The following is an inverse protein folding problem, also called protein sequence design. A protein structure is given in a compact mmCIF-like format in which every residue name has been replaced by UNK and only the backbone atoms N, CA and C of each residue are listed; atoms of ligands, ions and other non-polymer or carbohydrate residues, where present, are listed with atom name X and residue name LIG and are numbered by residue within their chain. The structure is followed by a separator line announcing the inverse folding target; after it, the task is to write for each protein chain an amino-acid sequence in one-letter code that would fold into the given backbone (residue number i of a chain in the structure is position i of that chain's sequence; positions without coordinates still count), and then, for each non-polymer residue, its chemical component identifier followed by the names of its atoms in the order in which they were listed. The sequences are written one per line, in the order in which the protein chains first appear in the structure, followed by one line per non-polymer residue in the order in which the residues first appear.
data_IF_524296256152
#
_entry.id   IF_524296256152
#
_cell.length_a   1.000
_cell.length_b   1.000
_cell.length_c   1.000
_cell.angle_alpha   90.00
_cell.angle_beta   90.00
_cell.angle_gamma   90.00
#
_symmetry.space_group_name_H-M   'P 1'
#
loop_
_entity.id
_entity.type
_entity.pdbx_description
1 polymer ?
#
# COMPACT_ATOMS: atom_id res chain seq x y z
N UNK A 1 -7.27 -4.61 -12.07
CA UNK A 1 -7.70 -5.20 -11.13
C UNK A 1 -7.34 -6.29 -9.80
N UNK A 2 -7.41 -5.84 -8.79
CA UNK A 2 -6.67 -6.40 -7.74
C UNK A 2 -7.26 -7.68 -7.73
N UNK A 3 -6.54 -8.63 -6.51
CA UNK A 3 -7.49 -10.12 -6.33
C UNK A 3 -7.70 -11.18 -7.78
N UNK A 4 -7.70 -10.36 -9.45
CA UNK A 4 -7.59 -11.27 -10.28
C UNK A 4 -6.63 -11.71 -10.50
N UNK A 5 -6.33 -12.98 -11.33
CA UNK A 5 -5.30 -13.26 -12.16
C UNK A 5 -4.61 -12.85 -13.65
N UNK A 6 -3.56 -12.76 -13.76
CA UNK A 6 -2.98 -12.40 -14.77
C UNK A 6 -2.16 -13.08 -15.74
N UNK A 7 -1.39 -13.16 -17.08
CA UNK A 7 -0.97 -13.97 -17.57
C UNK A 7 0.02 -13.07 -18.54
N UNK A 8 1.60 -13.79 -18.19
CA UNK A 8 2.78 -12.77 -18.71
C UNK A 8 3.05 -13.68 -19.72
N UNK A 9 2.93 -13.39 -20.79
CA UNK A 9 3.58 -14.33 -22.17
C UNK A 9 4.63 -14.29 -22.49
N UNK A 10 5.35 -15.42 -23.01
CA UNK A 10 6.92 -14.82 -23.79
C UNK A 10 6.96 -16.09 -25.24
N UNK A 11 7.66 -15.73 -25.70
CA UNK A 11 7.99 -16.56 -27.15
C UNK A 11 9.61 -16.17 -27.48
N UNK A 12 9.77 -17.31 -27.72
CA UNK A 12 11.08 -17.28 -28.45
C UNK A 12 10.67 -17.11 -30.44
N UNK A 13 11.66 -16.63 -31.12
CA UNK A 13 12.37 -16.35 -32.32
C UNK A 13 12.98 -16.87 -32.59
N UNK A 14 13.45 -17.68 -34.06
CA UNK A 14 12.04 -18.61 -34.76
C UNK A 14 11.79 -19.39 -33.74
N UNK A 15 10.64 -19.65 -33.94
CA UNK A 15 9.19 -20.57 -33.05
C UNK A 15 10.39 -22.15 -33.20
N UNK A 16 10.02 -23.05 -31.65
CA UNK A 16 10.38 -23.74 -31.69
C UNK A 16 10.41 -24.47 -30.20
N UNK A 17 10.73 -25.74 -30.24
CA UNK A 17 10.65 -26.62 -28.99
C UNK A 17 11.61 -25.89 -27.91
N UNK A 18 11.01 -25.32 -26.64
CA UNK A 18 11.55 -24.93 -26.00
C UNK A 18 11.37 -25.66 -24.16
N UNK A 19 10.98 -26.89 -24.13
CA UNK A 19 10.56 -27.62 -23.37
C UNK A 19 11.75 -28.00 -22.36
N UNK A 20 13.07 -28.16 -23.06
CA UNK A 20 14.50 -28.93 -22.41
C UNK A 20 15.13 -27.61 -22.13
N UNK A 21 14.68 -26.28 -22.45
CA UNK A 21 15.20 -25.31 -21.88
C UNK A 21 15.29 -24.53 -20.38
N UNK A 22 15.98 -23.71 -20.33
CA UNK A 22 15.89 -23.25 -18.81
C UNK A 22 14.84 -22.38 -19.23
N UNK A 23 13.62 -21.63 -18.72
CA UNK A 23 12.45 -20.76 -19.00
C UNK A 23 12.81 -20.21 -17.38
N UNK A 24 12.77 -18.80 -17.04
CA UNK A 24 12.49 -17.59 -15.97
C UNK A 24 12.35 -16.57 -16.12
N UNK A 25 11.31 -16.22 -15.29
CA UNK A 25 10.31 -15.24 -15.51
C UNK A 25 11.17 -14.49 -13.93
N UNK A 26 11.38 -13.31 -13.90
CA UNK A 26 12.17 -11.78 -13.41
C UNK A 26 11.88 -10.97 -13.28
N UNK A 27 11.90 -10.05 -12.29
CA UNK A 27 11.84 -8.49 -12.31
C UNK A 27 13.07 -8.18 -12.38
N UNK A 28 13.30 -6.98 -12.09
CA UNK A 28 14.54 -6.00 -12.25
C UNK A 28 15.85 -6.71 -12.80
N UNK A 29 16.36 -7.67 -11.10
CA UNK A 29 17.11 -8.50 -11.31
C UNK A 29 16.82 -10.04 -11.98
N UNK A 30 18.00 -10.77 -12.13
CA UNK A 30 17.91 -11.90 -12.15
C UNK A 30 17.76 -13.18 -11.64
N UNK A 31 18.16 -12.45 -10.08
CA UNK A 31 18.10 -12.83 -8.64
C UNK A 31 16.45 -13.43 -8.45
N UNK A 32 15.16 -11.48 -9.18
CA UNK A 32 14.29 -11.22 -8.26
C UNK A 32 13.23 -12.56 -9.53
N UNK A 33 13.62 -13.59 -9.21
CA UNK A 33 12.44 -14.26 -9.59
C UNK A 33 11.25 -14.70 -9.23
N UNK A 34 10.53 -14.40 -10.36
CA UNK A 34 9.17 -14.70 -9.96
C UNK A 34 8.78 -16.23 -10.61
N UNK A 35 9.30 -17.08 -11.54
CA UNK A 35 9.38 -18.29 -11.42
C UNK A 35 10.37 -18.64 -12.91
N UNK A 36 10.36 -20.05 -12.20
CA UNK A 36 11.92 -20.76 -12.90
C UNK A 36 11.06 -22.52 -13.35
N UNK A 37 11.76 -22.78 -14.72
CA UNK A 37 11.79 -23.83 -15.15
C UNK A 37 12.99 -24.39 -15.79
N UNK A 38 13.51 -25.58 -15.14
CA UNK A 38 14.31 -26.18 -15.41
C UNK A 38 14.45 -27.63 -15.54
N UNK A 39 15.08 -28.68 -16.43
CA UNK A 39 15.01 -29.83 -16.07
C UNK A 39 13.66 -30.74 -15.70
N UNK A 40 12.90 -30.26 -16.89
CA UNK A 40 11.66 -30.79 -16.76
C UNK A 40 10.77 -30.33 -15.47
N UNK A 41 10.94 -29.39 -14.76
CA UNK A 41 10.05 -29.17 -13.22
C UNK A 41 10.40 -27.51 -12.78
N UNK A 42 9.52 -27.16 -11.94
CA UNK A 42 9.51 -25.98 -11.34
C UNK A 42 10.44 -26.04 -10.19
N UNK A 43 11.94 -24.84 -9.97
CA UNK A 43 12.53 -24.97 -8.85
C UNK A 43 11.76 -23.73 -7.93
N UNK A 44 10.78 -24.18 -7.66
CA UNK A 44 10.31 -23.44 -6.06
C UNK A 44 11.05 -22.74 -5.21
N UNK A 45 12.25 -23.54 -4.89
CA UNK A 45 13.22 -22.60 -4.11
C UNK A 45 13.82 -21.60 -4.72
N UNK A 46 13.80 -21.03 -6.05
CA UNK A 46 14.28 -19.99 -6.50
C UNK A 46 13.38 -18.68 -6.93
N UNK A 47 12.63 -19.35 -6.59
CA UNK A 47 11.02 -17.91 -6.58
C UNK A 47 11.45 -16.85 -5.42
N UNK A 48 11.16 -15.87 -5.31
CA UNK A 48 10.53 -14.86 -4.68
C UNK A 48 9.36 -15.47 -3.47
N UNK A 49 10.05 -14.90 -2.14
CA UNK A 49 8.45 -14.94 -1.90
C UNK A 49 7.33 -14.42 -1.83
N UNK A 50 7.43 -13.50 -2.69
CA UNK A 50 6.31 -12.75 -2.83
C UNK A 50 4.99 -13.62 -3.86
N UNK A 51 6.23 -14.27 -4.75
CA UNK A 51 5.53 -15.30 -6.10
C UNK A 51 5.12 -16.69 -5.67
N UNK A 52 5.61 -17.13 -4.31
CA UNK A 52 5.48 -18.38 -4.10
C UNK A 52 4.02 -18.75 -3.93
N UNK A 53 3.56 -20.02 -4.46
CA UNK A 53 2.32 -20.33 -4.38
C UNK A 53 1.67 -19.14 -5.18
N UNK A 54 1.76 -18.93 -6.08
CA UNK A 54 1.19 -17.65 -7.02
C UNK A 54 1.55 -17.93 -8.11
N UNK A 55 2.46 -18.18 -8.87
CA UNK A 55 2.81 -18.25 -9.94
C UNK A 55 2.98 -19.92 -10.26
N UNK A 56 2.29 -20.05 -11.78
CA UNK A 56 2.32 -21.23 -12.36
C UNK A 56 2.59 -21.20 -14.16
N UNK A 57 3.36 -22.14 -14.76
CA UNK A 57 3.64 -22.16 -15.78
C UNK A 57 2.51 -22.63 -16.58
N UNK A 58 2.19 -22.04 -17.70
CA UNK A 58 1.26 -22.65 -18.71
C UNK A 58 1.93 -22.87 -19.63
N UNK A 59 1.79 -24.18 -20.18
CA UNK A 59 3.31 -24.70 -21.10
C UNK A 59 2.06 -25.34 -22.20
N UNK A 60 1.06 -24.82 -22.43
CA UNK A 60 -0.08 -25.47 -23.63
C UNK A 60 0.81 -25.87 -25.24
N UNK A 61 1.87 -24.39 -25.31
CA UNK A 61 2.48 -24.36 -26.40
C UNK A 61 3.93 -24.23 -26.89
N UNK A 62 4.35 -25.15 -25.46
CA UNK A 62 5.71 -25.25 -25.34
C UNK A 62 6.41 -25.54 -26.30
N UNK A 63 6.11 -26.46 -27.26
CA UNK A 63 6.86 -27.37 -27.76
C UNK A 63 6.83 -26.55 -29.55
N UNK A 64 6.07 -25.47 -29.60
CA UNK A 64 6.05 -24.04 -30.45
C UNK A 64 6.90 -22.80 -29.86
N UNK A 65 7.13 -22.55 -28.69
CA UNK A 65 7.83 -22.09 -28.42
C UNK A 65 7.65 -20.50 -27.93
N UNK A 66 6.27 -20.87 -27.12
CA UNK A 66 5.37 -20.48 -26.65
C UNK A 66 4.32 -20.39 -25.14
N UNK A 67 4.88 -19.85 -24.17
CA UNK A 67 4.82 -19.93 -23.13
C UNK A 67 4.25 -19.05 -22.01
N UNK A 68 4.29 -19.16 -20.88
CA UNK A 68 3.32 -17.98 -20.13
C UNK A 68 3.80 -18.44 -18.76
N UNK A 69 3.96 -17.23 -17.99
CA UNK A 69 3.79 -17.45 -16.10
C UNK A 69 1.97 -16.65 -15.97
N UNK A 70 1.29 -18.01 -15.67
CA UNK A 70 0.01 -17.19 -14.95
C UNK A 70 0.36 -16.88 -13.26
N UNK A 71 0.28 -15.54 -13.19
CA UNK A 71 0.12 -15.11 -11.44
C UNK A 71 -1.49 -14.73 -11.34
N UNK A 72 -1.43 -15.77 -9.73
CA UNK A 72 -3.03 -15.72 -9.44
C UNK A 72 -2.94 -14.56 -8.35
N UNK A 73 -4.28 -14.19 -8.03
CA UNK A 73 -3.99 -12.94 -6.63
C UNK A 73 -3.52 -11.78 -6.78
N UNK A 74 -3.69 -10.88 -7.83
CA UNK A 74 -2.61 -9.61 -8.08
C UNK A 74 -2.60 -8.49 -7.06
N UNK A 75 -1.71 -8.50 -6.66
CA UNK A 75 -1.23 -7.26 -6.14
C UNK A 75 -0.80 -6.29 -6.56
N UNK A 76 -0.83 -4.78 -5.87
CA UNK A 76 -0.20 -3.58 -6.65
C UNK A 76 1.23 -3.57 -6.54
N UNK A 77 1.99 -4.46 -5.82
CA UNK A 77 3.51 -4.54 -5.72
C UNK A 77 3.85 -5.28 -7.01
N UNK A 78 2.48 -6.04 -7.51
CA UNK A 78 3.38 -6.72 -8.90
C UNK A 78 3.32 -6.27 -10.08
N UNK A 79 2.87 -4.70 -9.86
CA UNK A 79 2.86 -3.69 -10.79
C UNK A 79 4.24 -3.24 -11.51
N UNK A 80 4.93 -3.58 -12.28
CA UNK A 80 6.01 -2.71 -13.12
C UNK A 80 6.70 -3.83 -14.54
N UNK A 81 7.93 -3.93 -14.51
CA UNK A 81 8.54 -4.45 -15.42
C UNK A 81 9.04 -5.72 -14.83
N UNK A 82 9.02 -6.88 -16.27
CA UNK A 82 9.25 -8.33 -15.98
C UNK A 82 9.95 -8.55 -17.26
N UNK A 83 11.02 -9.53 -17.14
CA UNK A 83 11.66 -10.24 -17.96
C UNK A 83 11.17 -11.17 -18.48
N UNK A 84 11.41 -12.27 -19.26
CA UNK A 84 11.17 -13.69 -19.34
C UNK A 84 12.94 -14.19 -20.65
N UNK A 85 13.16 -15.27 -19.91
CA UNK A 85 14.65 -15.67 -20.66
C UNK A 85 14.29 -17.18 -21.17
N UNK A 86 14.53 -17.45 -22.09
CA UNK A 86 15.31 -18.99 -22.73
C UNK A 86 16.57 -19.21 -22.67
N UNK A 87 16.83 -19.91 -21.88
CA UNK A 87 18.03 -20.11 -22.24
C UNK A 87 18.41 -21.68 -21.86
N UNK A 88 19.82 -21.69 -23.14
CA UNK A 88 19.99 -23.11 -23.77
C UNK A 88 21.84 -23.09 -23.26
N UNK A 89 22.40 -23.74 -22.56
CA UNK A 89 23.73 -24.06 -22.15
C UNK A 89 24.37 -22.25 -22.07
N UNK A 90 25.11 -21.81 -22.68
CA UNK A 90 25.57 -20.26 -22.87
C UNK A 90 24.56 -19.34 -23.34
N UNK A 91 23.38 -19.77 -24.39
CA UNK A 91 23.12 -18.97 -25.00
C UNK A 91 21.48 -19.12 -24.26
N UNK A 92 21.30 -17.35 -24.43
CA UNK A 92 20.11 -17.01 -24.05
C UNK A 92 19.29 -15.59 -25.17
N UNK A 93 17.91 -16.04 -24.76
CA UNK A 93 17.00 -15.00 -25.38
C UNK A 93 16.44 -14.32 -24.46
N UNK A 94 15.89 -13.01 -24.34
CA UNK A 94 15.00 -12.02 -23.16
C UNK A 94 14.23 -11.81 -23.89
N UNK A 95 12.71 -11.10 -23.45
CA UNK A 95 12.18 -10.01 -23.78
C UNK A 95 11.37 -9.41 -22.23
N UNK A 96 11.31 -8.55 -22.67
CA UNK A 96 10.57 -7.74 -21.49
C UNK A 96 9.08 -7.03 -21.87
N UNK A 97 8.70 -7.37 -20.49
CA UNK A 97 7.15 -6.57 -20.24
C UNK A 97 6.73 -5.69 -18.97
N UNK A 98 6.04 -5.33 -19.42
CA UNK A 98 5.15 -4.00 -18.62
C UNK A 98 4.01 -4.63 -17.70
N UNK A 99 3.49 -5.07 -16.98
CA UNK A 99 2.59 -5.07 -16.03
C UNK A 99 1.85 -3.87 -15.50
N UNK A 100 0.79 -3.69 -16.11
CA UNK A 100 -0.16 -2.50 -15.16
C UNK A 100 -0.79 -3.37 -14.41
N UNK A 101 -0.81 -3.13 -12.77
CA UNK A 101 -1.76 -3.37 -12.03
C UNK A 101 -2.61 -1.96 -12.08
N UNK A 102 -3.65 -2.06 -11.91
CA UNK A 102 -4.90 -0.94 -11.69
C UNK A 102 -5.47 -0.90 -10.40
N UNK A 103 -5.09 0.29 -9.53
CA UNK A 103 -5.68 0.51 -8.28
C UNK A 103 -7.38 0.73 -7.99
N UNK A 104 -8.20 -0.07 -8.08
CA UNK A 104 -9.26 0.21 -8.34
C UNK A 104 -9.93 1.64 -7.17
N UNK A 105 -9.40 1.27 -6.49
CA UNK A 105 -9.52 2.64 -5.22
C UNK A 105 -9.35 3.57 -5.78
N UNK A 106 -8.15 4.02 -6.53
CA UNK A 106 -8.46 5.22 -7.00
C UNK A 106 -9.06 5.73 -8.63
N UNK A 107 -9.53 4.58 -8.72
CA UNK A 107 -10.90 5.15 -9.87
C UNK A 107 -11.95 5.32 -9.42
N UNK A 108 -12.44 4.88 -7.91
CA UNK A 108 -13.82 5.11 -7.61
C UNK A 108 -13.65 6.36 -6.22
N UNK A 109 -12.66 6.41 -6.11
CA UNK A 109 -12.40 7.37 -4.67
C UNK A 109 -11.98 8.60 -5.11
N UNK A 110 -12.55 9.97 -5.08
CA UNK A 110 -12.17 10.94 -5.55
C UNK A 110 -10.60 11.48 -4.55
N UNK A 111 -9.51 11.51 -4.86
CA UNK A 111 -8.45 12.08 -4.05
C UNK A 111 -8.73 13.32 -3.71
N UNK A 112 -8.29 13.22 -1.86
CA UNK A 112 -8.41 15.10 -1.77
C UNK A 112 -7.43 15.20 -1.10
N UNK A 113 -6.86 16.41 -1.39
CA UNK A 113 -5.71 17.09 -0.07
C UNK A 113 -5.91 17.42 1.04
N UNK A 114 -5.74 16.45 1.91
CA UNK A 114 -6.32 16.42 3.07
C UNK A 114 -5.28 18.06 3.15
N UNK A 115 -5.54 18.90 4.23
CA UNK A 115 -5.28 19.90 5.27
C UNK A 115 -5.23 20.10 7.04
N UNK A 116 -4.18 20.13 7.99
CA UNK A 116 -4.38 20.03 9.26
C UNK A 116 -4.85 21.71 9.36
N UNK A 117 -6.18 21.40 10.27
CA UNK A 117 -6.73 22.50 11.61
C UNK A 117 -5.54 23.14 12.11
N UNK A 118 -5.70 23.89 12.23
CA UNK A 118 -4.60 24.51 13.07
C UNK A 118 -5.55 24.92 14.60
N UNK A 119 -6.49 25.38 14.17
CA UNK A 119 -7.39 25.89 15.61
C UNK A 119 -7.58 24.74 15.83
N UNK A 120 -7.91 23.56 15.37
CA UNK A 120 -8.32 22.24 15.80
C UNK A 120 -7.28 21.53 16.93
N UNK A 121 -6.20 22.05 16.83
CA UNK A 121 -4.58 21.36 17.25
C UNK A 121 -4.54 21.08 18.69
N UNK A 122 -4.21 20.25 19.58
CA UNK A 122 -4.04 19.86 20.70
C UNK A 122 -2.31 20.99 21.16
N UNK A 123 -2.72 21.70 21.85
CA UNK A 123 -1.08 22.74 22.73
C UNK A 123 -0.24 22.06 22.42
N UNK A 124 -0.19 21.06 22.74
CA UNK A 124 1.72 19.96 22.43
C UNK A 124 1.44 19.65 21.20
N UNK A 125 0.98 19.91 20.16
CA UNK A 125 1.18 19.58 18.57
C UNK A 125 1.45 20.63 17.64
N UNK A 126 2.76 20.51 17.42
CA UNK A 126 3.40 21.36 16.16
C UNK A 126 2.87 20.82 14.50
N UNK A 127 2.15 22.11 14.08
CA UNK A 127 1.86 21.51 12.99
C UNK A 127 3.06 22.75 11.74
N UNK A 128 2.96 21.58 10.77
CA UNK A 128 4.14 22.18 9.30
C UNK A 128 3.73 23.69 9.01
N UNK A 129 3.89 24.27 8.55
CA UNK A 129 3.70 25.77 7.17
C UNK A 129 2.83 25.57 6.59
N UNK A 130 2.93 24.07 5.54
CA UNK A 130 2.06 23.86 4.49
C UNK A 130 0.85 22.50 4.78
N UNK A 131 1.00 23.02 6.52
CA UNK A 131 -0.73 21.97 7.38
C UNK A 131 -0.42 20.65 6.94
N UNK A 132 0.80 20.27 6.32
CA UNK A 132 0.56 18.78 5.61
C UNK A 132 1.64 17.61 6.87
N UNK A 133 1.69 18.04 7.77
CA UNK A 133 2.76 17.54 9.00
C UNK A 133 2.16 17.77 10.60
N UNK A 134 2.31 17.21 10.88
CA UNK A 134 2.09 17.33 12.68
C UNK A 134 2.44 16.53 13.22
N UNK A 135 3.74 16.96 14.04
CA UNK A 135 4.57 16.12 15.21
C UNK A 135 4.31 16.66 16.66
N UNK A 136 4.61 15.74 17.60
CA UNK A 136 4.85 16.50 19.13
C UNK A 136 6.29 16.95 19.43
N UNK A 137 5.91 18.19 20.16
CA UNK A 137 6.74 19.38 20.62
C UNK A 137 7.80 18.31 21.54
N UNK A 138 9.52 18.74 21.24
CA UNK A 138 10.34 17.71 21.94
C UNK A 138 10.20 17.78 23.23
N UNK A 139 10.04 18.44 23.90
CA UNK A 139 10.21 18.86 25.43
C UNK A 139 8.56 18.38 26.30
N UNK A 140 7.49 17.78 25.63
CA UNK A 140 6.67 17.60 26.40
C UNK A 140 6.72 16.57 27.34
N UNK A 141 6.81 16.85 28.64
CA UNK A 141 6.84 16.13 29.53
C UNK A 141 6.33 14.88 29.66
N UNK A 142 7.22 13.41 29.59
CA UNK A 142 6.96 11.87 28.85
C UNK A 142 6.44 11.23 30.51
N UNK A 143 5.97 12.43 31.64
CA UNK A 143 5.56 12.26 32.76
C UNK A 143 4.29 13.63 32.36
N UNK A 144 2.70 13.60 31.88
CA UNK A 144 1.84 14.38 32.58
C UNK A 144 1.61 13.42 33.70
N UNK A 145 2.09 13.50 34.98
CA UNK A 145 2.03 13.37 36.29
C UNK A 145 0.37 13.42 36.48
N UNK A 146 -0.47 12.01 36.29
CA UNK A 146 -1.72 12.47 37.16
C UNK A 146 -1.57 12.83 38.28
N UNK A 147 -1.78 14.22 38.98
CA UNK A 147 -2.06 14.80 39.82
C UNK A 147 -2.62 15.95 39.54
N UNK A 148 -3.88 16.72 39.99
CA UNK A 148 -4.59 16.50 41.24
C UNK A 148 -5.84 16.60 40.95
N UNK A 149 -6.94 15.30 40.84
CA UNK A 149 -7.77 15.10 41.34
C UNK A 149 -7.44 13.37 41.87
N UNK A 150 -7.86 13.17 43.27
CA UNK A 150 -7.55 12.12 43.43
C UNK A 150 -8.83 11.20 43.20
N UNK A 151 -9.19 10.22 42.66
CA UNK A 151 -9.93 8.90 42.71
C UNK A 151 -10.69 8.70 41.50
N UNK A 152 -9.97 8.86 39.95
CA UNK A 152 -10.37 8.24 38.66
C UNK A 152 -8.77 7.66 37.96
N UNK A 153 -9.26 6.44 37.57
CA UNK A 153 -8.04 5.86 36.52
C UNK A 153 -6.92 6.65 35.85
N UNK A 154 -5.64 6.25 35.69
CA UNK A 154 -4.94 7.42 35.43
C UNK A 154 -5.48 7.76 33.81
N UNK A 155 -5.87 9.03 33.44
CA UNK A 155 -5.90 9.29 32.01
C UNK A 155 -5.07 9.30 30.99
N UNK A 156 -4.67 9.01 30.63
CA UNK A 156 -3.78 9.13 29.16
C UNK A 156 -3.94 9.93 28.97
N UNK A 157 -3.30 11.02 28.08
CA UNK A 157 -3.64 12.75 27.58
C UNK A 157 -3.41 12.54 26.08
N UNK A 158 -5.07 12.39 25.46
CA UNK A 158 -5.17 12.32 24.09
C UNK A 158 -4.78 13.64 23.26
N UNK A 159 -3.62 13.61 22.63
CA UNK A 159 -3.07 14.90 21.92
C UNK A 159 -3.30 14.86 20.61
N UNK A 160 -4.69 15.34 19.63
CA UNK A 160 -5.27 14.93 18.83
C UNK A 160 -5.81 16.48 17.56
N UNK A 161 -5.36 16.42 16.70
CA UNK A 161 -5.86 17.51 15.64
C UNK A 161 -6.70 17.11 14.58
N UNK A 162 -7.53 17.99 13.91
CA UNK A 162 -8.29 17.38 12.62
C UNK A 162 -8.52 18.19 11.48
N UNK A 163 -8.70 17.57 10.58
CA UNK A 163 -8.08 17.64 9.09
C UNK A 163 -9.05 18.94 9.07
N UNK A 164 -9.27 20.25 7.79
CA UNK A 164 -10.32 21.19 7.70
C UNK A 164 -10.85 20.56 6.27
N UNK A 165 -10.67 19.46 6.09
CA UNK A 165 -11.99 19.00 4.90
C UNK A 165 -12.80 18.04 5.74
N UNK A 166 -14.15 18.95 5.07
CA UNK A 166 -15.57 18.17 5.69
C UNK A 166 -16.02 17.17 4.67
N UNK A 167 -16.75 16.22 4.79
CA UNK A 167 -17.53 15.06 3.36
C UNK A 167 -18.83 14.92 4.67
N UNK A 168 -19.59 15.54 3.29
CA UNK A 168 -21.16 15.05 3.84
C UNK A 168 -21.53 14.44 2.75
N UNK A 169 -21.17 13.81 1.16
CA UNK A 169 -21.52 13.21 0.58
C UNK A 169 -20.16 12.54 -0.50
N UNK A 170 -20.38 11.31 -1.10
CA UNK A 170 -19.33 11.06 -2.33
C UNK A 170 -18.07 10.40 -1.43
N UNK A 171 -17.54 9.50 -2.40
CA UNK A 171 -16.69 8.72 -2.02
C UNK A 171 -15.08 9.50 -1.93
N UNK A 172 -14.46 9.32 -1.14
CA UNK A 172 -13.14 10.82 -0.55
C UNK A 172 -12.12 9.40 -0.33
N UNK A 173 -10.91 9.95 -0.63
CA UNK A 173 -9.37 9.38 0.09
C UNK A 173 -8.68 9.87 -0.08
N UNK A 174 -7.30 9.81 1.04
CA UNK A 174 -5.97 10.80 1.34
C UNK A 174 -5.05 9.32 1.76
N UNK A 175 -4.04 9.55 1.65
CA UNK A 175 -2.87 8.80 1.93
C UNK A 175 -2.13 9.44 2.85
N UNK A 176 -1.64 8.74 4.42
CA UNK A 176 -1.24 9.02 5.69
C UNK A 176 0.40 8.12 5.61
N UNK A 177 1.14 9.20 5.82
CA UNK A 177 2.38 8.29 6.45
C UNK A 177 2.56 8.29 7.66
N UNK A 178 3.14 7.49 8.37
CA UNK A 178 3.33 7.78 10.25
C UNK A 178 4.62 7.24 9.76
N UNK A 179 5.46 8.24 10.37
CA UNK A 179 6.44 8.47 10.80
C UNK A 179 7.46 7.93 12.23
N UNK A 180 7.61 6.64 12.57
CA UNK A 180 8.11 6.65 14.10
C UNK A 180 9.23 6.83 14.19
N UNK A 181 9.45 7.75 14.67
CA UNK A 181 11.17 8.36 15.08
C UNK A 181 12.48 6.98 15.64
N UNK A 182 13.35 7.05 15.34
CA UNK A 182 14.29 5.95 16.18
C UNK A 182 14.77 5.99 17.43
N UNK A 183 14.18 6.97 18.08
CA UNK A 183 13.75 7.13 19.53
C UNK A 183 12.53 6.60 20.07
N UNK A 184 11.45 6.02 19.71
CA UNK A 184 10.47 5.40 19.49
C UNK A 184 10.28 4.14 20.66
N UNK A 185 9.83 4.71 21.64
CA UNK A 185 9.57 3.59 23.07
C UNK A 185 8.52 3.33 22.62
N UNK A 186 8.01 2.07 23.59
CA UNK A 186 6.81 1.21 24.22
C UNK A 186 5.47 2.51 24.46
N UNK A 187 6.26 3.44 24.56
CA UNK A 187 4.93 4.69 24.41
C UNK A 187 4.65 5.61 23.37
N UNK A 188 5.11 4.97 22.20
CA UNK A 188 4.51 5.54 21.12
C UNK A 188 2.85 5.10 20.88
N UNK A 189 2.28 5.83 20.40
CA UNK A 189 0.85 5.92 19.79
C UNK A 189 0.45 6.84 19.17
N UNK A 190 -0.37 6.26 17.87
CA UNK A 190 -0.80 7.26 17.18
C UNK A 190 -2.24 6.46 16.69
N UNK A 191 -3.38 7.26 16.17
CA UNK A 191 -4.52 6.93 15.52
C UNK A 191 -4.91 7.87 14.46
N UNK A 192 -5.55 7.29 13.30
CA UNK A 192 -5.83 7.74 11.55
C UNK A 192 -6.69 7.36 11.68
N UNK A 193 -8.18 8.24 10.94
CA UNK A 193 -9.12 8.01 10.54
C UNK A 193 -10.15 9.11 10.34
N UNK A 194 -11.24 8.92 11.02
CA UNK A 194 -12.47 9.68 10.26
C UNK A 194 -12.73 10.29 11.91
N UNK A 195 -13.91 11.13 12.12
CA UNK A 195 -14.83 11.39 13.41
C UNK A 195 -15.95 12.71 12.85
N UNK A 196 -16.87 12.61 13.48
CA UNK A 196 -17.90 13.50 13.14
C UNK A 196 -17.13 15.04 13.68
N UNK A 197 -17.80 15.69 12.19
CA UNK A 197 -17.15 17.22 13.07
C UNK A 197 -17.59 17.81 14.51
N UNK A 198 -18.74 17.50 14.47
CA UNK A 198 -18.95 17.92 16.53
C UNK A 198 -18.95 16.98 17.32
N UNK A 199 -18.02 16.07 17.21
CA UNK A 199 -17.32 15.42 18.29
C UNK A 199 -16.54 16.56 19.20
N UNK A 200 -17.25 16.16 20.17
CA UNK A 200 -16.22 16.77 21.62
C UNK A 200 -15.05 16.57 21.83
N UNK A 201 -13.77 17.30 21.71
CA UNK A 201 -12.41 16.61 22.45
C UNK A 201 -12.09 17.94 23.53
N UNK A 202 -12.95 18.13 24.07
CA UNK A 202 -12.30 18.87 25.52
C UNK A 202 -12.03 17.77 26.47
N UNK A 203 -10.99 17.71 27.10
CA UNK A 203 -10.60 16.84 28.30
C UNK A 203 -10.42 15.26 27.47
N UNK A 204 -10.65 14.72 28.78
CA UNK A 204 -10.48 13.30 27.74
C UNK A 204 -11.73 12.22 27.11
N UNK A 205 -11.34 11.65 26.13
CA UNK A 205 -12.49 10.89 25.43
C UNK A 205 -12.12 9.32 24.80
N UNK A 206 -12.69 9.02 24.30
CA UNK A 206 -12.71 7.20 23.86
C UNK A 206 -13.01 7.74 22.39
N UNK A 207 -11.97 7.02 21.60
CA UNK A 207 -11.97 6.64 20.38
C UNK A 207 -12.46 5.39 19.99
N UNK A 208 -13.88 5.48 19.70
CA UNK A 208 -14.60 4.19 19.26
C UNK A 208 -16.48 5.06 18.76
N UNK A 209 -16.57 4.13 17.58
CA UNK A 209 -17.88 4.13 16.85
C UNK A 209 -18.78 4.67 17.48
N UNK A 210 -19.33 4.56 19.00
CA UNK A 210 -20.59 4.90 19.42
C UNK A 210 -20.48 6.32 20.06
N UNK A 211 -18.70 7.10 20.06
CA UNK A 211 -18.42 8.24 20.44
C UNK A 211 -18.50 9.24 18.80
N UNK A 212 -18.93 7.95 17.56
CA UNK A 212 -18.26 8.62 16.49
C UNK A 212 -16.67 9.15 15.99
N UNK A 213 -16.17 8.26 16.36
CA UNK A 213 -14.68 7.95 16.06
C UNK A 213 -14.51 6.66 14.87
N UNK A 214 -14.09 6.69 13.95
CA UNK A 214 -13.83 5.60 13.10
C UNK A 214 -12.33 5.34 12.82
N UNK A 215 -11.34 5.24 13.43
CA UNK A 215 -9.91 5.35 13.97
C UNK A 215 -9.42 3.84 13.59
N UNK A 216 -8.15 4.04 13.26
CA UNK A 216 -7.22 2.53 13.28
C UNK A 216 -6.12 2.95 14.33
N UNK A 217 -5.60 2.18 15.20
CA UNK A 217 -4.52 3.05 16.54
C UNK A 217 -3.24 2.16 16.37
N UNK A 218 -2.23 2.51 16.76
CA UNK A 218 -1.02 1.79 16.77
C UNK A 218 -1.08 1.96 18.43
N UNK A 219 -0.50 1.26 18.93
CA UNK A 219 -0.06 1.05 20.43
C UNK A 219 0.88 -0.70 21.10
N UNK A 220 1.95 -0.02 21.34
CA UNK A 220 2.43 -1.58 22.13
C UNK A 220 3.05 -2.71 20.84
N UNK A 221 3.65 -1.74 19.72
CA UNK A 221 3.72 -2.17 18.30
C UNK A 221 3.11 -3.09 17.14
N UNK A 222 1.73 -2.97 17.77
CA UNK A 222 0.69 -3.73 16.89
C UNK A 222 -0.69 -2.18 16.22
N UNK A 223 -1.02 -2.41 15.41
CA UNK A 223 -2.14 -2.02 14.62
C UNK A 223 -3.39 -2.32 14.79
N UNK A 224 -4.57 -1.72 15.38
CA UNK A 224 -5.07 -2.31 15.86
C UNK A 224 -7.08 -1.36 16.11
N UNK A 225 -8.11 -1.99 16.11
CA UNK A 225 -9.24 -0.72 16.37
C UNK A 225 -9.34 -1.25 18.29
N UNK A 226 -9.25 0.03 18.85
CA UNK A 226 -9.67 0.37 20.31
C UNK A 226 -10.79 0.01 20.90
N UNK A 227 -11.56 -0.32 20.14
CA UNK A 227 -13.17 -0.94 20.51
C UNK A 227 -12.89 -2.43 20.49
N UNK A 228 -12.51 -3.20 19.73
CA UNK A 228 -12.43 -4.38 20.00
C UNK A 228 -11.62 -5.02 20.43
N UNK A 229 -9.95 -4.12 21.16
CA UNK A 229 -8.91 -5.00 21.50
C UNK A 229 -8.33 -5.87 20.81
N UNK A 230 -8.93 -6.02 19.26
CA UNK A 230 -8.03 -7.35 18.95
C UNK A 230 -6.72 -6.28 17.65
N UNK A 231 -5.67 -7.43 17.99
CA UNK A 231 -4.83 -6.97 16.85
C UNK A 231 -5.19 -7.53 15.64
N UNK A 232 -4.95 -6.67 14.69
CA UNK A 232 -4.92 -6.91 13.40
C UNK A 232 -3.87 -7.97 12.52
N UNK A 233 -4.69 -8.60 12.08
CA UNK A 233 -3.32 -9.43 11.54
C UNK A 233 -2.91 -9.20 9.81
N UNK A 234 -1.94 -7.89 9.99
CA UNK A 234 -1.30 -7.49 8.95
C UNK A 234 -0.45 -7.94 8.00
N UNK A 235 -0.27 -8.31 6.86
CA UNK A 235 0.29 -8.61 5.73
C UNK A 235 1.63 -8.46 6.05
N UNK A 236 1.96 -6.50 6.15
CA UNK A 236 3.11 -6.18 6.08
C UNK A 236 2.58 -4.92 7.18
N UNK A 237 4.12 -4.29 7.40
CA UNK A 237 4.04 -3.60 8.66
C UNK A 237 3.39 -1.66 7.72
N UNK A 238 2.08 -1.14 7.79
CA UNK A 238 1.96 -0.35 7.08
C UNK A 238 2.78 0.91 7.28
N UNK A 239 3.70 1.45 6.42
CA UNK A 239 4.18 2.75 6.35
C UNK A 239 3.08 3.93 5.98
N UNK A 240 2.29 3.14 5.05
CA UNK A 240 1.49 4.59 3.83
C UNK A 240 0.48 4.07 4.55
N UNK A 241 -0.80 4.51 4.92
CA UNK A 241 -2.16 4.52 5.22
C UNK A 241 -3.04 5.02 4.33
N UNK A 242 -3.96 4.45 3.39
CA UNK A 242 -4.87 5.50 2.53
C UNK A 242 -5.99 4.97 3.31
N UNK A 243 -6.82 6.12 3.76
CA UNK A 243 -7.83 6.53 4.23
C UNK A 243 -9.13 6.64 3.62
N UNK A 244 -9.86 5.58 3.20
CA UNK A 244 -11.23 5.71 1.98
C UNK A 244 -12.46 5.68 2.79
N UNK A 245 -13.44 6.92 2.47
CA UNK A 245 -14.68 7.27 3.34
C UNK A 245 -15.61 7.53 1.62
N UNK A 246 -16.54 6.27 2.10
CA UNK A 246 -17.46 6.06 0.73
C UNK A 246 -18.91 6.38 1.65
N UNK A 247 -19.23 7.90 2.14
CA UNK A 247 -20.72 8.33 2.68
C UNK A 247 -21.81 7.57 1.82
N UNK A 248 -21.40 7.05 0.69
CA UNK A 248 -22.94 6.42 -0.13
C UNK A 248 -23.13 4.89 0.54
N UNK A 249 -22.50 4.99 1.21
CA UNK A 249 -22.35 2.85 1.36
C UNK A 249 -22.56 2.68 2.84
N UNK A 250 -21.62 3.94 3.31
CA UNK A 250 -21.71 3.15 4.84
C UNK A 250 -20.49 2.79 5.33
N UNK A 251 -19.37 3.14 4.90
CA UNK A 251 -17.70 2.58 4.73
C UNK A 251 -16.90 3.21 5.29
N UNK A 252 -16.70 3.40 6.48
CA UNK A 252 -15.03 3.69 6.46
C UNK A 252 -13.50 2.64 6.16
N UNK A 253 -12.73 2.51 5.41
CA UNK A 253 -12.22 1.82 4.87
C UNK A 253 -9.94 1.99 4.72
N UNK A 254 -9.51 1.16 5.70
CA UNK A 254 -8.16 1.42 5.61
C UNK A 254 -7.28 0.30 4.61
N UNK A 255 -6.30 0.75 4.25
CA UNK A 255 -5.35 0.01 3.19
C UNK A 255 -3.89 0.22 3.61
N UNK A 256 -3.28 -0.87 3.55
CA UNK A 256 -1.78 -0.50 3.59
C UNK A 256 -1.58 -0.01 1.98
N UNK A 257 -0.76 0.74 1.45
CA UNK A 257 -0.43 1.83 0.02
C UNK A 257 0.55 1.11 -0.16
N UNK A 258 1.80 0.73 0.72
CA UNK A 258 2.39 -0.34 0.13
C UNK A 258 2.58 -1.46 -0.83
N UNK A 259 1.88 -2.39 -0.39
CA UNK A 259 1.37 -3.43 -0.63
C UNK A 259 -0.10 -3.59 -1.34
N UNK A 260 -0.51 -2.91 -0.92
CA UNK A 260 -2.13 -2.31 -1.24
C UNK A 260 -3.22 -3.17 -0.55
N UNK A 261 -2.84 -3.94 0.36
CA UNK A 261 -3.58 -4.75 1.22
C UNK A 261 -4.53 -4.27 2.34
N UNK A 262 -5.72 -4.97 2.18
CA UNK A 262 -6.84 -4.64 3.37
C UNK A 262 -6.21 -4.67 4.80
N UNK A 263 -6.06 -3.32 5.77
CA UNK A 263 -6.21 -3.58 7.04
C UNK A 263 -7.26 -3.26 8.00
N UNK A 264 -8.44 -2.88 7.38
CA UNK A 264 -9.67 -2.96 8.63
C UNK A 264 -10.79 -1.95 7.55
N UNK A 265 -12.20 -2.33 7.60
CA UNK A 265 -13.39 -1.50 7.55
C UNK A 265 -14.95 -1.27 8.93
N UNK A 266 -14.33 -0.40 8.64
CA UNK A 266 -16.05 -0.21 9.52
C UNK A 266 -16.81 -0.09 8.17
N UNK A 267 -18.44 -0.75 8.74
CA UNK A 267 -19.25 -0.95 7.51
C UNK A 267 -20.89 -0.41 8.44
N UNK A 268 -21.20 -0.16 7.54
CA UNK A 268 -23.21 0.10 7.90
C UNK A 268 -23.35 1.43 8.93
N UNK A 269 -21.93 2.53 8.79
CA UNK A 269 -22.28 3.81 9.50
C UNK A 269 -23.73 4.59 8.70
N UNK A 270 -25.09 4.08 9.66
CA UNK A 270 -26.06 4.35 9.14
C UNK A 270 -26.44 5.67 9.39
N UNK A 271 -25.92 7.26 9.76
CA UNK A 271 -25.61 8.23 9.76
C UNK A 271 -24.03 8.74 9.89
N UNK A 272 -23.70 9.38 8.95
CA UNK A 272 -22.90 10.29 8.83
C UNK A 272 -22.28 11.99 9.23
N UNK A 273 -23.80 12.48 9.78
CA UNK A 273 -23.48 14.07 9.52
C UNK A 273 -22.18 14.68 8.81
N UNK A 274 -21.20 15.26 9.22
CA UNK A 274 -20.29 15.60 8.67
C UNK A 274 -18.93 15.34 9.11
N UNK A 275 -18.50 14.45 8.22
CA UNK A 275 -16.80 13.49 9.03
C UNK A 275 -15.68 14.73 8.74
N UNK A 276 -14.79 14.86 9.03
CA UNK A 276 -13.61 15.31 8.80
C UNK A 276 -11.85 14.19 9.10
N UNK A 277 -11.12 14.40 8.81
CA UNK A 277 -10.17 13.49 8.76
C UNK A 277 -9.71 13.94 10.62
N UNK A 278 -9.08 12.90 11.20
CA UNK A 278 -9.24 12.80 12.64
C UNK A 278 -7.68 12.06 12.71
N UNK A 279 -6.29 12.71 13.22
CA UNK A 279 -5.15 12.31 14.06
C UNK A 279 -4.50 12.39 15.42
N UNK A 280 -4.45 11.85 16.11
CA UNK A 280 -3.74 11.31 17.07
C UNK A 280 -2.33 10.86 17.43
N UNK A 281 -1.52 11.55 18.11
CA UNK A 281 -0.02 11.57 18.23
C UNK A 281 0.47 11.50 19.50
N UNK A 282 1.07 10.37 20.29
CA UNK A 282 1.96 10.14 21.76
C UNK A 282 2.93 9.59 21.15
N UNK A 283 3.69 9.82 22.36
CA UNK A 283 5.29 9.37 21.98
C UNK A 283 6.07 10.61 21.57
N UNK A 284 7.22 10.74 22.34
CA UNK A 284 8.83 11.08 21.18
C UNK A 284 8.48 10.58 20.03
N UNK A 285 9.69 11.55 19.56
CA UNK A 285 9.51 11.38 17.49
C UNK A 285 8.89 10.86 16.65
N UNK A 286 7.45 10.91 17.48
CA UNK A 286 6.38 9.95 16.54
C UNK A 286 5.53 11.74 15.64
N UNK A 287 5.83 11.46 14.17
CA UNK A 287 5.11 12.16 13.52
C UNK A 287 3.98 11.65 12.58
N UNK A 288 3.05 12.13 12.15
CA UNK A 288 1.86 11.76 10.65
C UNK A 288 2.00 12.86 9.65
N UNK A 289 2.46 12.62 8.37
CA UNK A 289 2.97 13.55 6.80
C UNK A 289 1.88 12.32 6.46
N UNK A 290 1.11 13.74 5.89
CA UNK A 290 -0.14 13.68 4.69
C UNK A 290 0.26 14.06 3.44
N UNK A 291 -0.12 12.94 2.99
CA UNK A 291 0.54 13.06 1.35
C UNK A 291 -0.71 13.58 0.48
N UNK A 292 -0.51 14.76 -0.24
CA UNK A 292 -1.50 15.58 -1.69
C UNK A 292 -1.67 13.99 -3.23
N UNK A 293 -2.17 13.97 -3.41
CA UNK A 293 -2.34 13.24 -4.82
C UNK A 293 -1.58 14.10 -5.67
N UNK A 294 -1.45 15.59 -5.60
CA UNK A 294 -1.15 16.48 -6.40
C UNK A 294 0.36 16.62 -6.74
N UNK A 295 0.69 16.00 -5.35
CA UNK A 295 2.33 15.41 -5.61
C UNK A 295 2.45 14.69 -6.63
N UNK A 296 1.97 14.10 -7.20
CA UNK A 296 2.08 12.61 -8.11
C UNK A 296 2.07 13.55 -9.52
N UNK A 297 1.78 14.23 -9.85
CA UNK A 297 2.22 14.99 -11.55
C UNK A 297 3.53 15.19 -12.04
N UNK A 298 3.91 14.43 -12.47
CA UNK A 298 4.56 14.36 -13.50
C UNK A 298 5.38 12.75 -13.96
N UNK A 299 4.62 12.75 -15.33
CA UNK A 299 4.63 11.57 -16.03
C UNK A 299 3.23 10.66 -16.14
N UNK A 300 1.94 10.67 -16.21
CA UNK A 300 0.84 10.28 -16.47
C UNK A 300 1.07 9.83 -18.21
N UNK A 301 1.47 8.76 -18.66
CA UNK A 301 0.93 8.39 -19.95
C UNK A 301 -0.60 7.78 -20.02
N UNK A 302 -1.31 8.47 -20.98
CA UNK A 302 -2.52 8.12 -21.71
C UNK A 302 -3.00 6.67 -20.91
N UNK A 303 -4.05 7.49 -20.52
CA UNK A 303 -5.22 6.48 -19.86
C UNK A 303 -6.03 5.20 -21.04
N UNK A 304 -5.46 3.69 -20.80
CA UNK A 304 -6.55 2.99 -21.44
C UNK A 304 -6.73 2.14 -20.22
N UNK A 305 -8.29 1.76 -20.02
CA UNK A 305 -8.54 1.81 -18.58
C UNK A 305 -8.64 -0.15 -18.34
N UNK A 306 -7.87 -0.67 -18.77
CA UNK A 306 -7.36 -2.19 -18.42
C UNK A 306 -5.81 -2.68 -17.99
N UNK A 307 -5.99 -3.47 -17.02
CA UNK A 307 -4.64 -3.98 -16.66
C UNK A 307 -4.27 -4.65 -18.16
N UNK A 308 -3.17 -4.31 -18.40
CA UNK A 308 -2.54 -4.63 -19.40
C UNK A 308 -1.04 -5.05 -19.20
N UNK A 309 -0.78 -6.16 -20.32
CA UNK A 309 0.38 -6.06 -20.22
C UNK A 309 0.88 -6.09 -21.59
N UNK A 310 1.90 -5.20 -21.58
CA UNK A 310 2.95 -4.57 -22.84
C UNK A 310 3.86 -5.19 -23.27
N UNK A 311 4.73 -5.70 -24.51
CA UNK A 311 5.77 -6.63 -24.93
C UNK A 311 6.31 -4.78 -25.25
N UNK A 312 7.38 -4.97 -24.57
CA UNK A 312 8.98 -4.27 -24.78
C UNK A 312 10.25 -4.22 -25.93
N UNK A 313 9.82 -3.75 -27.11
CA UNK A 313 10.75 -4.49 -27.83
C UNK A 313 12.17 -3.29 -27.52
N UNK A 314 13.91 -4.40 -27.45
CA UNK A 314 15.01 -3.85 -27.43
C UNK A 314 15.52 -2.66 -27.66
N UNK A 315 14.51 -2.35 -29.12
CA UNK A 315 15.02 -1.03 -29.67
C UNK A 315 14.21 0.65 -28.74
N UNK A 316 13.56 0.04 -28.06
CA UNK A 316 13.15 1.36 -27.58
C UNK A 316 14.25 1.30 -26.17
N UNK A 317 15.00 0.88 -25.79
CA UNK A 317 16.17 1.02 -24.70
C UNK A 317 17.45 1.52 -25.49
N UNK A 318 18.04 2.81 -25.58
CA UNK A 318 19.49 2.96 -25.96
C UNK A 318 20.16 2.78 -25.27
N UNK A 319 20.78 1.03 -25.15
CA UNK A 319 21.64 0.78 -24.44
C UNK A 319 21.94 -0.39 -25.84
N UNK A 320 23.58 -0.79 -26.22
CA UNK A 320 24.22 -1.31 -26.73
C UNK A 320 24.04 -2.65 -26.38
N UNK A 321 23.04 -3.81 -27.09
CA UNK A 321 23.44 -5.44 -26.90
C UNK A 321 23.62 -6.18 -28.07
N UNK A 322 25.02 -6.46 -27.63
CA UNK A 322 25.27 -7.78 -28.62
C UNK A 322 23.95 -9.04 -28.30
N UNK A 323 22.74 -8.88 -29.13
CA UNK A 323 21.99 -9.79 -28.90
C UNK A 323 22.76 -10.90 -29.70
N UNK A 324 23.33 -12.44 -29.42
CA UNK A 324 23.73 -13.37 -29.87
C UNK A 324 22.26 -14.00 -30.68
N UNK A 325 21.73 -13.73 -31.70
CA UNK A 325 20.49 -14.83 -32.23
C UNK A 325 20.90 -16.38 -31.87
N UNK A 326 20.27 -17.54 -31.64
CA UNK A 326 20.33 -18.55 -31.82
C UNK A 326 20.07 -19.17 -33.28
N UNK A 327 20.99 -19.31 -33.81
CA UNK A 327 20.55 -19.67 -35.31
C UNK A 327 20.17 -21.25 -35.44
N UNK A 328 19.50 -21.74 -36.06
CA UNK A 328 19.69 -23.36 -36.33
C UNK A 328 20.49 -24.01 -37.47
N UNK A 329 20.73 -25.48 -37.13
CA UNK A 329 21.76 -26.19 -37.20
C UNK A 329 22.09 -25.91 -39.26
#
# INVERSE_FOLDING_TARGET
MLGTDTVLPCRVSPAMNVESMELRWFRSQFSEAVYVYKDGMEQAGEQLVDFKGRAELVKDYITEGRVAVRIYSLQISDNGMYKCSFKKDSDFEEATLELKVIDWRKEQFKAVAVTLDPDSAHPNLIISENRKQVSLMENVPQNCDASVYQGQEESEAVFSVLGQNYFNTGRHYWEVEVNIGTEAGPETKWAVGVCLNTVKRDKWFVECPEKNFWVIAYEKGEVKVLTFSESLSLRQHPQRIGVFLDQEDGDVSFYNMVDGSHIFSFTGITSYGTLCPYFRLQGAGTSVTIYSTSDCTENCPDSSPNTSVTHLRSGDMGIPQEAKRLLPP
#
